data_IF_406649507446
#
_entry.id   IF_406649507446
#
_cell.length_a   1.000
_cell.length_b   1.000
_cell.length_c   1.000
_cell.angle_alpha   90.00
_cell.angle_beta   90.00
_cell.angle_gamma   90.00
#
_symmetry.space_group_name_H-M   'P 1'
#
loop_
_entity.id
_entity.type
_entity.pdbx_description
1 polymer ?
#
# COMPACT_ATOMS: atom_id res chain seq x y z
N UNK A 1 26.31 12.93 -51.47
CA UNK A 1 25.65 11.39 -50.55
C UNK A 1 25.48 10.13 -50.75
N UNK A 2 25.58 8.94 -50.88
CA UNK A 2 25.39 8.01 -51.23
C UNK A 2 24.05 7.35 -50.49
N UNK A 3 23.37 6.66 -51.29
CA UNK A 3 21.95 5.78 -50.55
C UNK A 3 22.15 4.96 -49.22
N UNK A 4 23.24 4.87 -49.16
CA UNK A 4 23.73 3.90 -47.91
C UNK A 4 24.04 5.22 -46.83
N UNK A 5 24.68 6.34 -46.68
CA UNK A 5 24.23 7.03 -45.88
C UNK A 5 23.18 7.68 -45.47
N UNK A 6 22.12 7.91 -46.15
CA UNK A 6 20.74 8.26 -45.71
C UNK A 6 19.86 7.29 -45.18
N UNK A 7 20.53 5.53 -45.38
CA UNK A 7 19.83 4.71 -44.69
C UNK A 7 20.28 4.57 -43.17
N UNK A 8 21.40 4.36 -43.15
CA UNK A 8 22.06 4.73 -41.76
C UNK A 8 21.32 6.46 -41.20
N UNK A 9 21.52 7.22 -41.45
CA UNK A 9 21.18 8.14 -40.62
C UNK A 9 19.35 7.76 -40.09
N UNK A 10 18.57 7.23 -41.22
CA UNK A 10 17.29 7.18 -40.80
C UNK A 10 17.35 5.86 -39.93
N UNK A 11 18.01 4.90 -40.02
CA UNK A 11 18.19 4.10 -38.95
C UNK A 11 18.66 4.48 -37.21
N UNK A 12 19.71 5.34 -37.43
CA UNK A 12 19.72 5.76 -36.31
C UNK A 12 18.62 6.77 -35.40
N UNK A 13 18.12 7.56 -36.22
CA UNK A 13 17.20 8.13 -35.99
C UNK A 13 15.99 7.08 -35.46
N UNK A 14 15.75 6.55 -36.06
CA UNK A 14 14.75 5.63 -35.39
C UNK A 14 14.71 4.85 -33.81
N UNK A 15 15.91 4.47 -34.21
CA UNK A 15 17.08 4.21 -32.90
C UNK A 15 16.54 5.04 -31.67
N UNK A 16 17.35 6.36 -32.17
CA UNK A 16 16.67 7.47 -30.79
C UNK A 16 15.62 7.56 -30.70
N UNK A 17 14.52 7.71 -31.30
CA UNK A 17 13.21 7.33 -31.05
C UNK A 17 12.70 6.62 -30.53
N UNK A 18 13.31 5.43 -30.68
CA UNK A 18 12.77 4.62 -30.14
C UNK A 18 13.16 4.60 -28.41
N UNK A 19 14.73 4.61 -28.44
CA UNK A 19 15.46 4.84 -26.99
C UNK A 19 14.27 6.29 -26.08
N UNK A 20 13.70 7.17 -26.64
CA UNK A 20 13.44 8.43 -26.29
C UNK A 20 11.82 7.95 -25.32
N UNK A 21 11.52 7.54 -26.55
CA UNK A 21 9.64 6.28 -26.42
C UNK A 21 9.85 5.62 -25.14
N UNK A 22 10.57 4.83 -25.20
CA UNK A 22 11.09 4.02 -23.51
C UNK A 22 11.42 4.26 -22.97
N UNK A 23 12.06 5.06 -22.38
CA UNK A 23 12.86 6.15 -21.48
C UNK A 23 11.37 6.58 -20.51
N UNK A 24 10.62 7.68 -21.68
CA UNK A 24 8.87 8.14 -21.07
C UNK A 24 8.22 7.82 -20.76
N UNK A 25 8.32 6.25 -21.47
CA UNK A 25 7.08 4.99 -20.87
C UNK A 25 7.77 4.80 -19.28
N UNK A 26 8.77 4.48 -19.48
CA UNK A 26 9.48 4.05 -17.89
C UNK A 26 8.86 5.08 -16.84
N UNK A 27 8.98 6.39 -16.98
CA UNK A 27 9.47 7.51 -16.45
C UNK A 27 7.44 7.95 -16.24
N UNK A 28 6.81 7.67 -16.47
CA UNK A 28 5.42 7.50 -16.55
C UNK A 28 5.01 6.44 -15.74
N UNK A 29 5.28 5.76 -15.69
CA UNK A 29 5.47 4.15 -14.72
C UNK A 29 5.28 4.26 -13.36
N UNK A 30 6.86 5.02 -13.34
CA UNK A 30 7.48 4.93 -12.08
C UNK A 30 6.80 6.23 -11.36
N UNK A 31 6.18 7.09 -12.04
CA UNK A 31 5.41 8.09 -11.42
C UNK A 31 3.88 7.61 -11.07
N UNK A 32 3.26 7.18 -11.94
CA UNK A 32 1.75 6.31 -11.45
C UNK A 32 2.02 5.43 -9.94
N UNK A 33 3.20 4.97 -10.19
CA UNK A 33 3.53 4.17 -8.46
C UNK A 33 4.29 5.12 -7.49
N UNK A 34 4.33 6.28 -8.14
CA UNK A 34 4.86 7.17 -6.73
C UNK A 34 3.47 7.96 -5.69
N UNK A 35 2.78 8.00 -7.07
CA UNK A 35 1.00 8.90 -6.84
C UNK A 35 0.79 8.17 -6.42
N UNK A 36 0.25 6.40 -6.90
CA UNK A 36 -0.35 5.52 -5.90
C UNK A 36 -0.03 5.23 -4.60
N UNK A 37 1.38 5.46 -4.26
CA UNK A 37 1.96 5.55 -2.81
C UNK A 37 1.41 6.35 -2.03
N UNK A 38 1.05 7.70 -2.73
CA UNK A 38 0.67 9.29 -2.30
C UNK A 38 -0.80 8.99 -1.57
N UNK A 39 -1.41 8.16 -2.34
CA UNK A 39 -2.83 7.60 -2.16
C UNK A 39 -2.93 6.47 -1.45
N UNK A 40 -1.91 5.51 -0.98
CA UNK A 40 -2.38 4.75 0.65
C UNK A 40 -1.76 5.36 1.52
N UNK A 41 -0.72 6.60 1.54
CA UNK A 41 -0.25 7.42 2.98
C UNK A 41 -1.49 8.28 3.35
N UNK A 42 -2.15 8.63 2.17
CA UNK A 42 -3.49 9.67 2.74
C UNK A 42 -4.19 8.81 3.56
N UNK A 43 -4.96 7.58 2.96
CA UNK A 43 -5.89 6.97 3.80
C UNK A 43 -5.34 6.08 5.35
N UNK A 44 -3.46 5.74 5.05
CA UNK A 44 -3.15 5.69 6.27
C UNK A 44 -3.15 6.41 7.23
N UNK A 45 -3.13 8.01 7.10
CA UNK A 45 -2.83 9.02 7.68
C UNK A 45 -4.31 9.21 8.38
N UNK A 46 -5.49 9.37 7.67
CA UNK A 46 -7.01 9.15 7.82
C UNK A 46 -7.56 8.00 9.33
N UNK A 47 -6.86 7.25 9.21
CA UNK A 47 -6.74 5.82 9.65
C UNK A 47 -6.40 6.00 11.22
N UNK A 48 -4.55 6.59 11.00
CA UNK A 48 -4.25 7.37 12.43
C UNK A 48 -5.17 8.46 12.98
N UNK A 49 -5.19 9.14 12.24
CA UNK A 49 -5.96 10.11 13.16
C UNK A 49 -7.75 9.82 13.93
N UNK A 50 -8.17 8.81 12.79
CA UNK A 50 -9.23 8.05 13.78
C UNK A 50 -9.33 7.50 15.18
N UNK A 51 -7.68 6.55 14.96
CA UNK A 51 -7.95 5.39 16.34
C UNK A 51 -7.92 6.45 17.44
N UNK A 52 -7.16 7.67 17.83
CA UNK A 52 -7.07 8.16 19.05
C UNK A 52 -8.58 8.50 19.60
N UNK A 53 -9.57 8.84 18.84
CA UNK A 53 -10.95 8.74 19.16
C UNK A 53 -11.73 7.99 19.54
N UNK A 54 -11.18 6.91 18.70
CA UNK A 54 -11.97 5.46 18.88
C UNK A 54 -11.41 4.99 20.40
N UNK A 55 -10.20 4.98 20.85
CA UNK A 55 -9.12 4.60 22.15
C UNK A 55 -10.41 5.70 23.01
N UNK A 56 -10.34 6.80 22.94
CA UNK A 56 -11.21 7.54 23.88
C UNK A 56 -12.65 7.21 24.18
N UNK A 57 -13.41 6.81 22.97
CA UNK A 57 -14.30 6.25 23.23
C UNK A 57 -14.49 5.02 24.17
N UNK A 58 -14.09 3.63 23.37
CA UNK A 58 -13.63 3.05 24.40
C UNK A 58 -13.64 2.85 25.58
N UNK A 59 -12.84 3.66 26.09
CA UNK A 59 -12.12 3.74 27.48
C UNK A 59 -13.39 4.71 28.12
N UNK A 60 -13.92 5.02 27.89
CA UNK A 60 -15.52 6.14 28.54
C UNK A 60 -16.44 4.44 29.01
N UNK A 61 -16.03 3.34 28.33
CA UNK A 61 -17.04 2.33 28.83
C UNK A 61 -16.45 0.92 29.00
N UNK A 62 -14.86 1.02 28.97
CA UNK A 62 -14.64 -0.06 28.99
C UNK A 62 -13.28 -0.14 29.37
N UNK A 63 -12.99 0.95 30.68
CA UNK A 63 -11.94 1.47 31.15
C UNK A 63 -10.89 0.14 32.18
N UNK A 64 -11.21 -0.66 32.16
CA UNK A 64 -10.38 -1.82 32.90
C UNK A 64 -9.70 -2.35 31.92
N UNK A 65 -9.94 -2.14 30.28
CA UNK A 65 -9.16 -3.23 29.13
C UNK A 65 -8.02 -2.21 28.67
N UNK A 66 -7.23 -1.54 29.82
CA UNK A 66 -5.85 -1.39 30.01
C UNK A 66 -5.14 -1.83 28.88
N UNK A 67 -4.78 -3.04 28.40
CA UNK A 67 -3.73 -3.39 27.47
C UNK A 67 -4.05 -3.50 26.59
N UNK A 68 -5.36 -3.71 26.07
CA UNK A 68 -5.67 -3.38 24.34
C UNK A 68 -5.61 -2.25 24.10
N UNK A 69 -5.62 -0.97 24.71
CA UNK A 69 -5.35 0.48 24.41
C UNK A 69 -3.84 0.96 24.23
N UNK A 70 -2.85 0.30 25.39
CA UNK A 70 -2.02 0.34 24.92
C UNK A 70 -1.31 -0.40 23.45
N UNK A 71 -1.78 -1.80 23.32
CA UNK A 71 -1.67 -2.49 22.34
C UNK A 71 -1.70 -1.70 20.89
N UNK A 72 -2.89 -0.95 20.80
CA UNK A 72 -3.53 -0.24 19.77
C UNK A 72 -2.96 1.15 19.19
N UNK A 73 -2.17 1.64 20.55
CA UNK A 73 -1.37 2.84 20.41
C UNK A 73 0.07 2.65 20.04
N UNK A 74 0.58 1.40 20.51
CA UNK A 74 2.20 0.48 20.33
C UNK A 74 2.10 0.57 18.80
N UNK A 75 0.87 -0.22 18.43
CA UNK A 75 0.90 -0.97 17.33
C UNK A 75 0.64 0.61 15.81
N UNK A 76 0.37 1.25 16.20
CA UNK A 76 -0.37 2.69 15.64
C UNK A 76 1.03 3.25 15.68
N UNK A 77 1.32 3.72 16.92
CA UNK A 77 3.12 4.42 16.45
C UNK A 77 4.22 3.77 15.84
N UNK A 78 4.05 2.01 16.00
CA UNK A 78 5.14 1.54 14.89
C UNK A 78 4.83 1.35 13.55
N UNK A 79 2.96 1.63 12.86
CA UNK A 79 2.79 2.02 11.77
C UNK A 79 3.24 3.19 11.06
N UNK A 80 2.98 4.01 12.15
CA UNK A 80 3.66 5.44 11.88
C UNK A 80 4.99 5.57 11.47
N UNK A 81 6.14 4.87 12.18
CA UNK A 81 7.17 4.93 12.09
C UNK A 81 8.12 4.06 10.89
N UNK A 82 7.19 2.94 10.46
CA UNK A 82 7.64 2.47 9.48
C UNK A 82 8.16 2.91 8.24
N UNK A 83 9.17 2.34 7.48
CA UNK A 83 9.59 3.22 6.36
C UNK A 83 9.34 1.83 5.26
N UNK A 84 9.43 2.28 3.86
CA UNK A 84 9.59 1.48 2.89
C UNK A 84 8.22 0.29 2.71
N UNK A 85 7.76 0.07 1.50
CA UNK A 85 6.16 -0.52 1.30
C UNK A 85 6.56 -1.72 2.08
N UNK A 86 7.31 -2.47 2.30
CA UNK A 86 7.58 -4.03 3.14
C UNK A 86 7.60 -3.76 4.33
N UNK A 87 8.47 -2.82 5.43
CA UNK A 87 7.83 -2.67 6.39
C UNK A 87 6.64 -2.12 7.22
N UNK A 88 6.23 -1.30 6.16
CA UNK A 88 4.91 -0.49 6.52
C UNK A 88 3.67 -1.62 6.37
N UNK A 89 3.71 -2.30 5.53
CA UNK A 89 2.70 -3.77 5.16
C UNK A 89 3.10 -4.37 6.32
N UNK A 90 3.98 -4.64 7.13
CA UNK A 90 4.05 -5.75 8.30
C UNK A 90 3.33 -4.67 9.13
N UNK A 91 3.43 -3.60 9.80
CA UNK A 91 3.56 -2.56 10.69
C UNK A 91 1.58 -2.36 10.65
N UNK A 92 1.09 -2.09 8.97
CA UNK A 92 -0.12 -1.83 9.07
C UNK A 92 -1.06 -2.95 9.22
N UNK A 93 -0.65 -4.06 9.06
CA UNK A 93 -1.49 -5.73 9.20
C UNK A 93 -1.62 -5.63 10.79
N UNK A 94 -0.28 -5.82 11.59
CA UNK A 94 -0.41 -5.87 12.78
C UNK A 94 -1.51 -4.66 13.59
N UNK A 95 -1.65 -3.87 13.29
CA UNK A 95 -2.49 -2.51 13.52
C UNK A 95 -3.81 -3.05 12.98
N UNK A 96 -4.17 -3.74 12.28
CA UNK A 96 -5.39 -4.23 11.64
C UNK A 96 -5.66 -5.37 12.56
N UNK A 97 -5.02 -6.19 13.18
CA UNK A 97 -5.29 -7.28 13.82
C UNK A 97 -5.62 -6.59 15.28
N UNK A 98 -4.81 -5.44 15.74
CA UNK A 98 -5.14 -4.89 16.72
C UNK A 98 -6.32 -4.59 17.00
N UNK A 99 -6.85 -3.73 16.02
CA UNK A 99 -8.24 -3.03 15.98
C UNK A 99 -9.12 -3.97 16.29
N UNK A 100 -8.87 -4.72 15.43
CA UNK A 100 -10.19 -6.76 15.18
C UNK A 100 -10.02 -6.61 16.63
N UNK A 101 -8.86 -6.92 17.25
CA UNK A 101 -8.91 -7.41 18.88
C UNK A 101 -10.19 -6.17 19.82
N UNK A 102 -9.62 -4.96 19.54
CA UNK A 102 -10.42 -4.05 19.97
C UNK A 102 -11.69 -3.90 19.48
N UNK A 103 -12.17 -4.26 18.60
CA UNK A 103 -13.83 -4.31 18.04
C UNK A 103 -14.45 -5.76 19.15
N UNK A 104 -13.78 -6.99 18.96
CA UNK A 104 -14.01 -8.09 19.69
C UNK A 104 -14.44 -7.85 20.93
N UNK A 105 -13.31 -7.32 22.12
CA UNK A 105 -13.94 -7.02 23.31
C UNK A 105 -15.11 -6.07 23.40
N UNK A 106 -15.27 -4.61 22.38
CA UNK A 106 -16.32 -4.12 22.24
C UNK A 106 -17.81 -4.92 22.28
N UNK A 107 -17.95 -6.19 22.03
CA UNK A 107 -18.77 -6.87 21.73
C UNK A 107 -18.98 -7.25 23.43
N UNK A 108 -18.50 -7.43 23.85
CA UNK A 108 -19.12 -7.78 25.80
C UNK A 108 -19.48 -5.91 26.73
N UNK A 109 -19.49 -5.35 25.86
CA UNK A 109 -19.83 -3.84 26.35
C UNK A 109 -20.71 -3.12 25.50
N UNK A 110 -22.60 -3.64 26.23
CA UNK A 110 -23.87 -3.26 24.90
C UNK A 110 -23.66 -2.04 24.88
N UNK A 111 -23.58 -1.24 26.14
CA UNK A 111 -23.85 -0.07 26.12
C UNK A 111 -22.83 0.83 25.13
N UNK A 112 -21.74 0.33 24.84
CA UNK A 112 -20.87 0.92 23.59
C UNK A 112 -21.13 0.37 22.62
N UNK A 113 -22.00 -0.60 22.04
CA UNK A 113 -22.60 -1.21 20.92
C UNK A 113 -23.39 -0.27 20.58
N UNK A 114 -24.12 0.65 21.71
CA UNK A 114 -25.63 1.35 21.61
C UNK A 114 -25.21 2.53 21.14
N UNK A 115 -23.60 3.27 21.40
CA UNK A 115 -23.12 4.90 21.54
C UNK A 115 -22.98 4.66 19.86
N UNK A 116 -23.64 6.10 19.21
CA UNK A 116 -23.74 6.28 17.91
C UNK A 116 -22.49 7.30 17.59
N UNK A 117 -21.41 7.56 18.28
CA UNK A 117 -20.38 8.07 18.44
C UNK A 117 -19.23 6.63 18.02
N UNK A 118 -19.57 5.71 18.76
CA UNK A 118 -18.43 4.29 18.51
C UNK A 118 -18.55 3.69 17.42
N UNK A 119 -20.43 3.59 16.85
CA UNK A 119 -20.87 2.80 15.50
C UNK A 119 -20.05 3.94 14.42
N UNK A 120 -20.49 5.55 14.48
CA UNK A 120 -19.81 6.10 13.41
C UNK A 120 -17.93 6.03 13.21
N UNK A 121 -17.02 6.03 14.44
CA UNK A 121 -16.12 5.53 14.19
C UNK A 121 -16.07 4.09 13.78
N UNK A 122 -16.56 2.66 13.99
CA UNK A 122 -15.96 1.70 13.25
C UNK A 122 -16.50 1.65 11.87
N UNK A 123 -17.63 2.54 11.59
CA UNK A 123 -18.07 2.48 10.31
C UNK A 123 -16.96 3.73 9.34
N UNK A 124 -16.13 4.77 9.65
CA UNK A 124 -15.06 5.48 8.69
C UNK A 124 -13.73 4.35 9.20
N UNK A 125 -13.54 3.60 10.15
CA UNK A 125 -12.22 2.87 10.14
C UNK A 125 -12.57 1.84 8.91
N UNK A 126 -13.64 1.07 9.13
CA UNK A 126 -13.89 -0.06 7.88
C UNK A 126 -14.15 0.35 6.52
N UNK A 127 -14.62 1.96 6.03
CA UNK A 127 -14.30 2.29 5.08
C UNK A 127 -12.73 2.99 4.65
N UNK A 128 -11.91 3.69 5.37
CA UNK A 128 -10.77 3.63 5.72
C UNK A 128 -10.28 2.33 5.16
N UNK A 129 -10.44 1.26 5.77
CA UNK A 129 -9.83 -0.35 5.74
C UNK A 129 -10.01 -0.79 3.93
N UNK A 130 -11.39 -0.58 3.66
CA UNK A 130 -11.57 -0.68 2.31
C UNK A 130 -11.20 0.05 1.35
N UNK A 131 -10.64 1.16 1.59
CA UNK A 131 -9.74 2.15 0.53
C UNK A 131 -8.18 1.64 0.51
N UNK A 132 -7.83 1.74 1.86
CA UNK A 132 -6.02 1.54 2.05
C UNK A 132 -6.29 -0.04 1.42
N UNK A 133 -7.17 -0.95 1.21
CA UNK A 133 -6.96 -2.32 0.50
C UNK A 133 -7.15 -2.04 -1.16
N UNK A 134 -7.64 -0.86 -1.22
CA UNK A 134 -7.71 -1.02 -2.52
C UNK A 134 -6.79 -0.10 -3.15
N UNK A 135 -6.00 0.89 -2.11
CA UNK A 135 -5.37 1.81 -2.75
C UNK A 135 -3.93 0.71 -3.06
N UNK A 136 -3.65 -0.38 -2.01
CA UNK A 136 -2.57 -1.21 -1.88
C UNK A 136 -2.09 -1.75 -2.98
N UNK A 137 -3.47 -2.51 -3.81
CA UNK A 137 -4.00 -3.31 -4.96
C UNK A 137 -3.47 -2.07 -6.31
N UNK A 138 -4.18 -1.16 -6.16
CA UNK A 138 -3.64 -0.12 -6.78
C UNK A 138 -1.93 -0.18 -7.25
N UNK A 139 -1.43 0.33 -6.15
CA UNK A 139 0.04 0.50 -5.83
C UNK A 139 0.83 -0.80 -6.51
N UNK A 140 0.60 -1.90 -6.13
CA UNK A 140 1.13 -3.04 -6.24
C UNK A 140 1.06 -3.69 -7.81
N UNK A 141 -0.14 -3.00 -8.57
CA UNK A 141 -0.44 -3.07 -9.98
C UNK A 141 0.35 -2.35 -10.66
N UNK A 142 0.79 -0.87 -10.13
CA UNK A 142 1.76 0.00 -11.03
C UNK A 142 3.32 -0.39 -10.91
N UNK A 143 3.75 -0.72 -9.68
CA UNK A 143 4.90 -1.62 -9.10
C UNK A 143 5.47 -2.90 -10.13
N UNK A 144 4.11 -3.83 -10.51
CA UNK A 144 4.58 -4.85 -11.26
C UNK A 144 4.38 -4.06 -13.10
N UNK A 145 3.74 -3.57 -13.31
CA UNK A 145 3.86 -3.03 -14.47
C UNK A 145 5.02 -2.17 -15.32
N UNK A 146 5.63 -1.59 -14.16
CA UNK A 146 6.99 -1.07 -13.95
C UNK A 146 8.24 -2.28 -13.78
N UNK A 147 7.86 -3.18 -12.84
CA UNK A 147 8.78 -4.54 -13.37
C UNK A 147 9.01 -5.13 -14.74
N UNK A 148 7.86 -5.19 -15.04
CA UNK A 148 7.44 -5.95 -16.17
C UNK A 148 7.80 -5.24 -17.20
N UNK A 149 8.02 -3.74 -17.53
CA UNK A 149 8.81 -3.14 -18.36
C UNK A 149 10.40 -3.12 -18.24
N UNK A 150 11.12 -2.89 -17.14
CA UNK A 150 12.31 -2.68 -17.06
C UNK A 150 12.82 -4.17 -17.23
N UNK A 151 12.09 -5.25 -17.12
CA UNK A 151 12.83 -6.58 -17.58
C UNK A 151 12.52 -6.99 -18.58
N UNK A 152 11.45 -6.44 -19.37
CA UNK A 152 11.33 -6.74 -20.82
C UNK A 152 12.19 -6.22 -21.50
N UNK A 153 12.66 -7.40 -22.59
CA UNK A 153 13.59 -7.21 -23.70
C UNK A 153 12.94 -6.18 -24.92
N UNK A 154 13.39 -5.01 -25.44
CA UNK A 154 14.45 -4.67 -25.58
C UNK A 154 14.47 -3.52 -24.64
N UNK A 155 13.62 -3.20 -23.66
CA UNK A 155 13.74 -1.99 -22.78
C UNK A 155 14.26 -1.90 -21.66
N UNK A 156 15.00 -3.30 -21.30
CA UNK A 156 15.72 -3.90 -20.01
C UNK A 156 16.72 -2.46 -20.53
N UNK A 157 17.85 -2.88 -21.56
CA UNK A 157 18.64 -2.35 -21.99
C UNK A 157 18.38 -0.55 -21.45
N UNK A 158 17.61 -0.14 -21.94
CA UNK A 158 17.44 1.47 -21.76
C UNK A 158 17.22 1.40 -20.14
N UNK A 159 16.87 0.38 -19.30
CA UNK A 159 16.09 0.40 -18.23
C UNK A 159 17.60 0.86 -17.55
N UNK A 160 18.43 0.01 -17.74
CA UNK A 160 19.88 -0.77 -17.28
C UNK A 160 20.90 0.85 -17.39
N UNK A 161 20.78 1.44 -18.50
CA UNK A 161 21.83 2.39 -19.17
C UNK A 161 20.94 3.52 -18.04
N UNK A 162 19.80 3.76 -17.75
CA UNK A 162 19.20 5.08 -17.31
C UNK A 162 19.26 4.60 -16.03
N UNK A 163 19.23 3.75 -15.24
CA UNK A 163 19.92 3.13 -14.29
C UNK A 163 17.87 3.27 -13.31
N UNK A 164 17.04 2.64 -14.12
CA UNK A 164 15.68 2.25 -13.21
C UNK A 164 15.88 1.17 -12.54
N UNK A 165 15.57 1.34 -11.48
CA UNK A 165 15.16 -0.01 -10.34
C UNK A 165 14.06 -0.48 -9.76
N UNK A 166 13.93 -1.85 -10.13
CA UNK A 166 12.68 -1.96 -9.26
C UNK A 166 12.05 -1.36 -8.09
N UNK A 167 10.91 -1.28 -7.64
CA UNK A 167 9.83 -0.66 -6.50
C UNK A 167 9.91 -1.63 -5.75
N UNK A 168 9.81 -1.66 -4.44
CA UNK A 168 9.32 -2.73 -2.99
C UNK A 168 7.63 -2.98 -3.65
N UNK A 169 7.23 -3.80 -3.43
CA UNK A 169 5.97 -4.02 -3.51
C UNK A 169 5.16 -4.28 -2.15
N UNK A 170 4.15 -3.27 -1.76
CA UNK A 170 3.24 -3.29 -0.88
C UNK A 170 2.56 -4.66 -0.32
N UNK A 171 3.40 -5.81 0.48
CA UNK A 171 3.27 -6.82 0.53
C UNK A 171 3.51 -7.54 1.52
N UNK A 172 3.06 -8.31 2.61
CA UNK A 172 2.99 -8.78 3.68
C UNK A 172 3.64 -10.62 3.49
N UNK A 173 4.88 -10.56 4.00
CA UNK A 173 5.71 -12.16 3.46
C UNK A 173 4.60 -12.86 4.45
N UNK A 174 3.66 -12.88 4.83
CA UNK A 174 2.36 -13.67 5.71
C UNK A 174 2.75 -15.23 4.41
N UNK A 175 2.88 -16.26 4.37
CA UNK A 175 2.80 -17.02 3.11
C UNK A 175 1.57 -17.86 4.18
N UNK A 176 1.11 -17.56 5.04
CA UNK A 176 -0.02 -17.77 5.98
C UNK A 176 -1.42 -17.31 4.88
N UNK A 177 -1.40 -16.82 4.29
CA UNK A 177 -2.57 -15.77 3.56
C UNK A 177 -2.66 -16.65 2.19
N UNK A 178 -1.78 -17.04 1.68
CA UNK A 178 -1.60 -18.06 0.11
C UNK A 178 -2.09 -19.24 0.55
N UNK A 179 -2.36 -20.07 1.66
CA UNK A 179 -2.89 -21.65 1.74
C UNK A 179 -4.64 -21.47 1.86
N UNK A 180 -5.29 -22.04 1.00
CA UNK A 180 -6.39 -22.20 0.23
C UNK A 180 -7.09 -22.43 1.80
N UNK A 181 -8.10 -21.84 1.80
CA UNK A 181 -8.79 -22.20 3.24
C UNK A 181 -9.50 -23.47 3.38
N UNK A 182 -9.45 -24.25 4.12
CA UNK A 182 -9.45 -26.05 4.40
C UNK A 182 -11.14 -25.86 4.73
N UNK A 183 -12.07 -25.77 3.89
CA UNK A 183 -13.75 -25.73 4.30
C UNK A 183 -14.09 -27.12 4.83
N UNK A 184 -14.03 -27.66 6.20
CA UNK A 184 -14.56 -28.76 6.56
C UNK A 184 -16.10 -28.70 6.36
N UNK A 185 -16.47 -29.36 6.00
CA UNK A 185 -17.97 -29.68 5.95
C UNK A 185 -18.68 -30.28 6.92
#
# INVERSE_FOLDING_TARGET
MSLALWIIIAVVAVVIFWVIAVFNGLVVLKNRAKEAWSDIDVQLKRRYDLIPNLVETVKGYASHEKEIFEKVTQARASAMSAQGAKEKAGAENMLSDTLKSLFAVSENYPDLKASTNFLELQRELTDTEDKIQAARRFYNTNVRDLHIKIESFPANTVAGMFGFKQMELFETANEAEREPVKVKF
#
